data_IF_239110180800
#
_entry.id   IF_239110180800
#
_cell.length_a   1.000
_cell.length_b   1.000
_cell.length_c   1.000
_cell.angle_alpha   90.00
_cell.angle_beta   90.00
_cell.angle_gamma   90.00
#
_symmetry.space_group_name_H-M   'P 1'
#
loop_
_entity.id
_entity.type
_entity.pdbx_description
1 polymer ?
#
# COMPACT_ATOMS: atom_id res chain seq x y z
N UNK A 1 39.77 -25.51 -16.63
CA UNK A 1 38.85 -25.18 -15.63
C UNK A 1 38.51 -23.83 -15.52
N UNK A 2 39.86 -22.89 -15.06
CA UNK A 2 39.47 -21.59 -13.88
C UNK A 2 38.34 -20.44 -15.01
N UNK A 3 38.22 -21.22 -16.60
CA UNK A 3 37.45 -20.20 -17.80
C UNK A 3 35.98 -20.62 -17.29
N UNK A 4 35.40 -21.80 -17.20
CA UNK A 4 34.45 -22.52 -16.69
C UNK A 4 33.68 -22.19 -15.59
N UNK A 5 34.69 -21.74 -14.66
CA UNK A 5 34.36 -21.48 -13.30
C UNK A 5 33.88 -19.74 -13.42
N UNK A 6 34.01 -19.00 -13.87
CA UNK A 6 33.73 -17.20 -14.25
C UNK A 6 32.77 -17.87 -15.20
N UNK A 7 32.29 -18.28 -15.81
CA UNK A 7 31.08 -18.06 -16.93
C UNK A 7 30.28 -18.87 -16.32
N UNK A 8 30.35 -20.10 -15.26
CA UNK A 8 28.89 -20.09 -14.41
C UNK A 8 28.64 -19.36 -13.58
N UNK A 9 29.73 -18.66 -12.90
CA UNK A 9 29.06 -17.45 -12.06
C UNK A 9 28.35 -16.04 -12.42
N UNK A 10 28.70 -15.96 -13.27
CA UNK A 10 28.47 -14.90 -14.65
C UNK A 10 27.02 -15.15 -14.96
N UNK A 11 26.60 -16.67 -15.43
CA UNK A 11 25.06 -16.96 -16.16
C UNK A 11 24.39 -17.06 -14.84
N UNK A 12 25.19 -17.61 -13.50
CA UNK A 12 23.82 -17.47 -12.17
C UNK A 12 23.54 -15.84 -11.60
N UNK A 13 24.54 -14.79 -11.86
CA UNK A 13 24.21 -13.23 -11.36
C UNK A 13 23.29 -13.32 -12.13
N UNK A 14 23.32 -13.00 -13.68
CA UNK A 14 22.17 -12.80 -15.00
C UNK A 14 20.59 -13.82 -14.48
N UNK A 15 21.03 -14.65 -13.88
CA UNK A 15 19.66 -15.78 -13.57
C UNK A 15 18.45 -15.41 -12.24
N UNK A 16 19.47 -14.48 -11.18
CA UNK A 16 18.99 -13.53 -10.17
C UNK A 16 18.19 -11.94 -10.57
N UNK A 17 18.65 -11.47 -11.78
CA UNK A 17 18.19 -10.21 -12.34
C UNK A 17 16.62 -10.03 -12.59
N UNK A 18 16.06 -11.18 -12.87
CA UNK A 18 14.75 -11.84 -13.77
C UNK A 18 13.49 -11.42 -12.34
N UNK A 19 13.29 -10.52 -11.51
CA UNK A 19 12.38 -10.11 -10.72
C UNK A 19 11.36 -9.22 -11.50
N UNK A 20 10.01 -10.13 -11.60
CA UNK A 20 8.99 -9.42 -12.36
C UNK A 20 8.86 -8.17 -11.56
N UNK A 21 9.07 -6.95 -12.71
CA UNK A 21 8.09 -5.76 -12.04
C UNK A 21 6.71 -5.61 -12.30
N UNK A 22 5.90 -6.01 -11.65
CA UNK A 22 4.38 -5.99 -11.62
C UNK A 22 3.95 -4.48 -11.96
N UNK A 23 3.15 -4.44 -13.17
CA UNK A 23 2.91 -3.70 -13.45
C UNK A 23 1.64 -2.67 -12.22
N UNK A 24 2.85 -1.78 -11.91
CA UNK A 24 1.51 -0.82 -11.09
C UNK A 24 0.43 0.08 -11.20
N UNK A 25 -0.66 -0.45 -11.30
CA UNK A 25 -1.92 0.28 -11.46
C UNK A 25 -1.41 1.68 -10.48
N UNK A 26 -1.26 2.87 -11.04
CA UNK A 26 -1.19 3.99 -9.85
C UNK A 26 -2.51 3.97 -8.93
N UNK A 27 -3.59 3.99 -9.69
CA UNK A 27 -4.71 4.12 -9.28
C UNK A 27 -5.17 2.97 -7.78
N UNK A 28 -4.63 2.13 -7.25
CA UNK A 28 -4.92 1.16 -6.41
C UNK A 28 -3.19 0.93 -5.43
N UNK A 29 -2.79 2.12 -5.51
CA UNK A 29 -1.53 1.92 -4.81
C UNK A 29 -1.96 2.35 -3.01
N UNK A 30 -2.76 2.56 -2.69
CA UNK A 30 -3.42 2.26 -1.20
C UNK A 30 -3.71 0.90 -1.11
N UNK A 31 -4.65 0.18 -2.24
CA UNK A 31 -5.02 -1.19 -1.68
C UNK A 31 -3.86 -2.09 -1.59
N UNK A 32 -2.99 -1.45 -2.54
CA UNK A 32 -1.50 -2.86 -2.58
C UNK A 32 -0.85 -2.50 -1.24
N UNK A 33 -0.18 -1.29 -0.72
CA UNK A 33 0.20 -0.64 0.08
C UNK A 33 -0.30 -1.33 1.75
N UNK A 34 -1.60 -1.46 1.57
CA UNK A 34 -2.04 -1.68 3.05
C UNK A 34 -3.14 -3.40 2.86
N UNK A 35 -2.63 -4.36 1.44
CA UNK A 35 -2.91 -5.50 1.22
C UNK A 35 -0.98 -5.76 1.73
N UNK A 36 0.12 -5.29 1.19
CA UNK A 36 1.17 -5.78 1.61
C UNK A 36 1.14 -5.69 3.68
N UNK A 37 0.89 -4.13 4.01
CA UNK A 37 0.90 -4.17 5.47
C UNK A 37 0.22 -5.20 6.26
N UNK A 38 -1.10 -5.61 5.30
CA UNK A 38 -2.04 -7.17 6.36
C UNK A 38 -0.99 -7.95 6.27
N UNK A 39 -0.02 -8.34 5.46
CA UNK A 39 0.90 -9.45 5.29
C UNK A 39 1.67 -9.61 6.09
N UNK A 40 2.60 -8.95 5.92
CA UNK A 40 3.76 -8.37 7.01
C UNK A 40 3.20 -7.90 8.41
N UNK A 41 2.71 -7.53 8.77
CA UNK A 41 1.70 -6.86 9.94
C UNK A 41 1.25 -7.87 10.71
N UNK A 42 0.55 -7.25 12.15
CA UNK A 42 -0.24 -8.04 12.76
C UNK A 42 -1.48 -7.37 12.34
N UNK A 43 -2.66 -8.40 11.74
CA UNK A 43 -4.38 -7.72 11.11
C UNK A 43 -4.93 -7.09 12.34
N UNK A 44 -4.03 -6.42 13.54
CA UNK A 44 -5.02 -6.51 14.54
C UNK A 44 -6.28 -6.96 14.93
N UNK A 45 -6.66 -6.57 16.14
CA UNK A 45 -8.12 -7.29 16.60
C UNK A 45 -9.23 -6.82 15.43
N UNK A 46 -9.73 -7.83 15.17
CA UNK A 46 -11.03 -7.76 14.21
C UNK A 46 -11.72 -6.80 15.15
N UNK A 47 -12.57 -6.13 14.11
CA UNK A 47 -13.45 -4.83 14.79
C UNK A 47 -14.61 -5.10 15.47
N UNK A 48 -15.19 -5.93 15.21
CA UNK A 48 -16.16 -7.40 15.69
C UNK A 48 -16.01 -7.73 17.52
N UNK A 49 -14.90 -7.74 17.94
CA UNK A 49 -14.80 -8.21 18.98
C UNK A 49 -14.53 -6.42 19.88
N UNK A 50 -14.61 -5.09 18.87
CA UNK A 50 -14.80 -4.29 20.75
C UNK A 50 -15.98 -4.03 20.93
N UNK A 51 -15.94 -3.46 22.04
CA UNK A 51 -17.39 -2.99 22.75
C UNK A 51 -18.18 -2.47 21.76
N UNK A 52 -17.48 -1.53 21.39
CA UNK A 52 -18.34 -0.60 20.55
C UNK A 52 -17.52 -0.69 18.79
N UNK A 53 -17.89 -0.85 18.18
CA UNK A 53 -17.16 -1.41 16.82
C UNK A 53 -17.08 0.02 16.18
N UNK A 54 -15.64 0.02 15.92
CA UNK A 54 -14.86 1.12 14.90
C UNK A 54 -15.75 1.50 13.39
N UNK A 55 -16.07 2.78 13.18
CA UNK A 55 -16.51 2.92 12.22
C UNK A 55 -15.03 2.47 10.55
N UNK A 56 -16.22 2.22 9.80
CA UNK A 56 -15.62 1.58 8.69
C UNK A 56 -14.70 2.68 7.63
N UNK A 57 -13.80 2.55 7.37
CA UNK A 57 -12.65 3.00 6.44
C UNK A 57 -13.84 3.86 5.45
N UNK A 58 -14.71 3.42 4.30
CA UNK A 58 -15.41 4.19 3.32
C UNK A 58 -16.52 5.23 4.49
N UNK A 59 -17.40 4.36 5.19
CA UNK A 59 -17.99 5.26 5.86
C UNK A 59 -17.27 6.18 6.76
N UNK A 60 -16.09 6.38 6.85
CA UNK A 60 -15.16 7.57 7.77
C UNK A 60 -14.80 8.61 6.67
N UNK A 61 -14.71 7.97 5.16
CA UNK A 61 -14.95 8.93 3.88
C UNK A 61 -15.94 9.75 3.76
N UNK A 62 -16.77 9.37 3.78
CA UNK A 62 -18.27 9.59 3.84
C UNK A 62 -18.70 10.72 4.76
N UNK A 63 -18.45 10.71 6.27
CA UNK A 63 -18.68 11.20 7.33
C UNK A 63 -17.82 12.89 7.18
N UNK A 64 -16.59 12.33 6.52
CA UNK A 64 -15.58 13.89 6.27
C UNK A 64 -16.03 14.64 5.39
N UNK A 65 -16.46 13.98 4.17
CA UNK A 65 -17.23 14.50 3.08
C UNK A 65 -18.27 15.55 3.38
N UNK A 66 -19.22 15.10 4.05
CA UNK A 66 -20.36 15.59 4.75
C UNK A 66 -20.19 16.45 5.81
N UNK A 67 -18.79 16.50 5.89
CA UNK A 67 -18.56 17.43 7.22
C UNK A 67 -17.53 18.80 6.33
N UNK A 68 -17.68 18.48 4.78
CA UNK A 68 -16.15 19.89 4.03
C UNK A 68 -15.64 19.57 4.05
N UNK A 69 -14.80 18.45 5.58
CA UNK A 69 -13.34 18.59 5.09
C UNK A 69 -12.23 17.70 4.60
N UNK A 70 -13.00 16.80 3.50
CA UNK A 70 -12.43 15.68 2.50
C UNK A 70 -13.11 16.53 0.70
N UNK A 71 -12.64 16.17 -0.55
CA UNK A 71 -13.30 17.10 -1.30
C UNK A 71 -14.45 16.14 -1.96
N UNK A 72 -14.39 15.06 -1.90
CA UNK A 72 -15.05 13.71 -1.85
C UNK A 72 -15.32 12.42 -0.89
N UNK A 73 -16.24 11.58 -0.86
CA UNK A 73 -15.87 10.51 0.06
C UNK A 73 -15.29 9.21 -0.67
N UNK A 74 -14.07 9.38 -1.46
CA UNK A 74 -13.37 8.24 -2.21
C UNK A 74 -12.08 7.51 -1.31
N UNK A 75 -11.94 6.74 -0.87
CA UNK A 75 -11.02 6.29 -0.64
C UNK A 75 -9.56 7.00 -0.70
N UNK A 76 -9.72 7.41 -1.75
CA UNK A 76 -8.55 8.76 -2.33
C UNK A 76 -7.85 9.74 -1.67
N UNK A 77 -9.12 10.28 -1.14
CA UNK A 77 -9.05 11.71 -1.20
C UNK A 77 -9.44 11.34 0.66
N UNK A 78 -9.61 10.51 0.85
CA UNK A 78 -9.59 10.17 2.76
C UNK A 78 -8.32 9.79 2.97
N UNK A 79 -7.26 9.22 1.87
CA UNK A 79 -5.58 8.82 2.04
C UNK A 79 -4.64 10.21 2.02
N UNK A 80 -5.35 11.12 1.16
CA UNK A 80 -4.71 12.35 1.40
C UNK A 80 -4.49 13.20 2.17
N UNK A 81 -5.96 12.82 2.97
CA UNK A 81 -6.19 13.79 4.26
C UNK A 81 -5.39 13.10 5.01
N UNK A 82 -5.23 11.69 5.54
CA UNK A 82 -4.69 10.67 6.54
C UNK A 82 -3.52 11.31 6.24
N UNK A 83 -2.58 11.25 5.21
CA UNK A 83 -1.26 11.12 4.86
C UNK A 83 -0.89 12.63 5.45
N UNK A 84 -1.68 13.79 4.76
CA UNK A 84 -1.38 14.80 5.19
C UNK A 84 -1.30 15.49 7.05
N UNK A 85 -2.19 14.85 7.74
CA UNK A 85 -2.33 15.28 9.08
C UNK A 85 -1.54 14.46 9.81
N UNK A 86 -0.56 13.60 9.08
CA UNK A 86 0.48 12.82 9.87
C UNK A 86 1.86 13.14 9.50
N UNK A 87 2.02 14.23 8.68
CA UNK A 87 3.17 14.63 7.55
C UNK A 87 3.84 13.61 7.19
N UNK A 88 3.14 12.42 6.29
CA UNK A 88 3.66 11.42 5.73
C UNK A 88 3.64 12.24 4.08
N UNK A 89 4.55 11.86 3.16
CA UNK A 89 4.72 11.94 2.07
C UNK A 89 4.21 10.75 1.30
N UNK A 90 3.08 10.81 0.30
CA UNK A 90 2.81 9.34 -0.37
C UNK A 90 2.26 9.97 -1.97
N UNK A 91 3.06 10.86 -2.56
CA UNK A 91 3.03 11.47 -3.81
C UNK A 91 2.98 9.92 -4.69
N UNK A 92 3.58 9.15 -4.36
CA UNK A 92 3.27 7.90 -5.19
C UNK A 92 2.14 7.24 -5.49
N UNK A 93 1.35 7.40 -4.25
CA UNK A 93 0.13 7.39 -4.03
C UNK A 93 -1.52 7.72 -4.18
N UNK A 94 -0.76 8.56 -5.03
CA UNK A 94 -2.01 9.95 -5.40
C UNK A 94 -2.06 10.30 -6.92
N UNK A 95 -1.25 10.04 -7.11
CA UNK A 95 -1.54 10.29 -9.04
C UNK A 95 -2.00 9.15 -9.85
#
# INVERSE_FOLDING_TARGET
>A
MKLYTAAIGIALVLALSAVPVFATSSDACWGQATAVFAQTGEMGEHASQEPTPRLGLHNLARALYEAGIIADDSMAALGQFVASSMGLNIDACTD
#
